data_IF_225704817739
#
_entry.id   IF_225704817739
#
_cell.length_a   1.000
_cell.length_b   1.000
_cell.length_c   1.000
_cell.angle_alpha   90.00
_cell.angle_beta   90.00
_cell.angle_gamma   90.00
#
_symmetry.space_group_name_H-M   'P 1'
#
loop_
_entity.id
_entity.type
_entity.pdbx_description
1 polymer ?
#
# COMPACT_ATOMS: atom_id res chain seq x y z
N UNK A 1 -18.89 -3.35 -8.07
CA UNK A 1 -18.72 -2.68 -6.76
C UNK A 1 -19.78 -3.19 -5.78
N UNK A 2 -19.36 -4.05 -4.87
CA UNK A 2 -20.27 -4.63 -3.88
C UNK A 2 -20.76 -3.54 -2.93
N UNK A 3 -22.00 -3.69 -2.44
CA UNK A 3 -22.58 -2.73 -1.52
C UNK A 3 -21.78 -2.68 -0.22
N UNK A 4 -21.09 -3.77 0.09
CA UNK A 4 -20.29 -3.85 1.31
C UNK A 4 -19.04 -2.98 1.20
N UNK A 5 -18.87 -2.37 0.05
CA UNK A 5 -17.72 -1.50 -0.19
C UNK A 5 -17.60 -0.46 0.93
N UNK A 6 -18.74 0.02 1.41
CA UNK A 6 -18.77 1.01 2.47
C UNK A 6 -17.96 0.54 3.68
N UNK A 7 -18.12 -0.74 4.06
CA UNK A 7 -17.38 -1.29 5.18
C UNK A 7 -15.89 -1.12 4.95
N UNK A 8 -15.49 -1.36 3.71
CA UNK A 8 -14.09 -1.25 3.34
C UNK A 8 -13.63 0.20 3.39
N UNK A 9 -14.29 1.06 2.62
CA UNK A 9 -13.95 2.47 2.58
C UNK A 9 -13.94 3.07 3.97
N UNK A 10 -14.95 2.74 4.77
CA UNK A 10 -15.04 3.25 6.13
C UNK A 10 -13.81 2.85 6.94
N UNK A 11 -13.48 1.56 6.88
CA UNK A 11 -12.34 1.02 7.61
C UNK A 11 -11.04 1.71 7.19
N UNK A 12 -10.94 2.09 5.92
CA UNK A 12 -9.72 2.74 5.42
C UNK A 12 -9.32 3.92 6.29
N UNK A 13 -10.30 4.71 6.73
CA UNK A 13 -10.00 5.85 7.59
C UNK A 13 -9.27 5.39 8.84
N UNK A 14 -9.78 4.29 9.42
CA UNK A 14 -9.16 3.71 10.60
C UNK A 14 -7.73 3.33 10.24
N UNK A 15 -7.58 2.76 9.04
CA UNK A 15 -6.28 2.39 8.57
C UNK A 15 -5.53 3.63 8.12
N UNK A 16 -5.05 4.36 9.11
CA UNK A 16 -4.30 5.59 8.85
C UNK A 16 -2.85 5.24 8.53
N UNK A 17 -2.68 4.19 7.73
CA UNK A 17 -1.35 3.72 7.36
C UNK A 17 -0.60 4.76 6.53
N UNK A 18 -1.36 5.61 5.85
CA UNK A 18 -0.76 6.63 4.99
C UNK A 18 0.15 7.56 5.79
N UNK A 19 -0.07 7.66 7.09
CA UNK A 19 0.78 8.50 7.93
C UNK A 19 2.19 7.93 7.94
N UNK A 20 2.29 6.65 8.30
CA UNK A 20 3.56 5.94 8.34
C UNK A 20 4.02 5.70 6.91
N UNK A 21 3.05 5.43 6.04
CA UNK A 21 3.31 5.18 4.64
C UNK A 21 3.96 6.42 4.02
N UNK A 22 3.38 7.59 4.31
CA UNK A 22 3.94 8.84 3.82
C UNK A 22 5.36 8.97 4.33
N UNK A 23 5.54 8.67 5.62
CA UNK A 23 6.86 8.70 6.23
C UNK A 23 7.78 7.77 5.44
N UNK A 24 7.24 6.63 5.02
CA UNK A 24 8.00 5.66 4.24
C UNK A 24 8.50 6.32 2.96
N UNK A 25 7.63 7.08 2.30
CA UNK A 25 8.03 7.77 1.08
C UNK A 25 9.24 8.64 1.36
N UNK A 26 9.13 9.45 2.42
CA UNK A 26 10.23 10.31 2.81
C UNK A 26 11.44 9.43 3.14
N UNK A 27 11.16 8.30 3.78
CA UNK A 27 12.20 7.36 4.11
C UNK A 27 12.88 6.90 2.83
N UNK A 28 12.11 6.74 1.78
CA UNK A 28 12.68 6.33 0.53
C UNK A 28 13.71 7.36 0.09
N UNK A 29 13.38 8.64 0.31
CA UNK A 29 14.30 9.71 -0.05
C UNK A 29 15.62 9.56 0.69
N UNK A 30 15.56 9.49 2.02
CA UNK A 30 16.78 9.32 2.82
C UNK A 30 17.40 7.95 2.55
N UNK A 31 16.54 6.93 2.49
CA UNK A 31 16.97 5.56 2.25
C UNK A 31 17.51 5.39 0.82
N UNK A 32 17.43 6.45 0.01
CA UNK A 32 17.90 6.39 -1.38
C UNK A 32 19.25 5.67 -1.46
N UNK A 33 19.98 5.66 -0.35
CA UNK A 33 21.27 4.98 -0.29
C UNK A 33 21.10 3.46 -0.17
N UNK A 34 20.42 3.02 0.90
CA UNK A 34 20.22 1.59 1.19
C UNK A 34 18.84 1.05 0.77
N UNK A 35 18.03 1.87 0.09
CA UNK A 35 16.67 1.44 -0.30
C UNK A 35 16.59 -0.04 -0.64
N UNK A 36 17.66 -0.62 -1.16
CA UNK A 36 17.63 -2.02 -1.51
C UNK A 36 17.30 -2.83 -0.26
N UNK A 37 16.08 -3.34 -0.22
CA UNK A 37 15.62 -4.12 0.93
C UNK A 37 16.45 -5.38 1.10
N UNK A 38 17.17 -5.48 2.21
CA UNK A 38 18.02 -6.66 2.51
C UNK A 38 17.20 -7.79 3.14
N UNK A 39 17.56 -9.02 2.81
CA UNK A 39 16.85 -10.18 3.37
C UNK A 39 16.98 -10.19 4.87
N UNK A 40 18.19 -9.86 5.35
CA UNK A 40 18.44 -9.84 6.77
C UNK A 40 17.68 -8.71 7.43
N UNK A 41 16.57 -9.08 8.02
CA UNK A 41 15.71 -8.12 8.73
C UNK A 41 15.39 -6.91 7.85
N UNK A 42 14.35 -7.04 7.02
CA UNK A 42 13.95 -5.94 6.14
C UNK A 42 13.66 -4.68 6.95
N UNK A 43 13.45 -3.56 6.24
CA UNK A 43 13.17 -2.29 6.91
C UNK A 43 11.79 -2.33 7.58
N UNK A 44 11.73 -2.00 8.85
CA UNK A 44 10.44 -2.00 9.61
C UNK A 44 9.44 -0.97 9.10
N UNK A 45 9.96 0.09 8.47
CA UNK A 45 9.09 1.14 7.94
C UNK A 45 8.00 0.54 7.06
N UNK A 46 8.39 -0.39 6.18
CA UNK A 46 7.42 -1.03 5.29
C UNK A 46 6.45 -1.88 6.10
N UNK A 47 7.00 -2.61 7.08
CA UNK A 47 6.21 -3.47 7.94
C UNK A 47 5.11 -2.69 8.68
N UNK A 48 5.41 -1.44 9.01
CA UNK A 48 4.45 -0.61 9.73
C UNK A 48 3.12 -0.54 8.97
N UNK A 49 3.18 -0.17 7.71
CA UNK A 49 1.98 -0.08 6.89
C UNK A 49 1.39 -1.47 6.64
N UNK A 50 2.27 -2.48 6.57
CA UNK A 50 1.84 -3.86 6.31
C UNK A 50 0.73 -4.31 7.25
N UNK A 51 0.87 -3.99 8.54
CA UNK A 51 -0.12 -4.39 9.52
C UNK A 51 -1.51 -3.85 9.18
N UNK A 52 -1.56 -2.62 8.65
CA UNK A 52 -2.84 -2.01 8.31
C UNK A 52 -3.60 -2.84 7.27
N UNK A 53 -2.94 -3.15 6.15
CA UNK A 53 -3.58 -3.97 5.11
C UNK A 53 -3.94 -5.31 5.71
N UNK A 54 -2.94 -5.86 6.36
CA UNK A 54 -3.05 -7.14 7.03
C UNK A 54 -4.22 -7.14 8.01
N UNK A 55 -4.50 -5.97 8.59
CA UNK A 55 -5.62 -5.84 9.53
C UNK A 55 -6.90 -5.50 8.79
N UNK A 56 -6.75 -5.11 7.52
CA UNK A 56 -7.90 -4.75 6.68
C UNK A 56 -8.47 -6.00 6.02
N UNK A 57 -9.81 -6.05 5.92
CA UNK A 57 -10.48 -7.20 5.30
C UNK A 57 -9.87 -7.47 3.92
N UNK A 58 -9.80 -8.74 3.55
CA UNK A 58 -9.23 -9.12 2.25
C UNK A 58 -9.91 -8.38 1.10
N UNK A 59 -11.21 -8.54 0.98
CA UNK A 59 -11.96 -7.88 -0.09
C UNK A 59 -11.74 -6.38 -0.04
N UNK A 60 -11.59 -5.86 1.17
CA UNK A 60 -11.37 -4.43 1.38
C UNK A 60 -9.94 -4.04 1.03
N UNK A 61 -9.03 -5.02 1.10
CA UNK A 61 -7.63 -4.78 0.82
C UNK A 61 -7.44 -4.30 -0.62
N UNK A 62 -8.19 -4.89 -1.55
CA UNK A 62 -8.08 -4.50 -2.95
C UNK A 62 -8.35 -3.01 -3.11
N UNK A 63 -9.54 -2.59 -2.69
CA UNK A 63 -9.93 -1.18 -2.76
C UNK A 63 -8.96 -0.31 -1.96
N UNK A 64 -8.51 -0.83 -0.83
CA UNK A 64 -7.61 -0.10 0.06
C UNK A 64 -6.39 0.45 -0.68
N UNK A 65 -5.62 -0.45 -1.30
CA UNK A 65 -4.42 -0.03 -2.02
C UNK A 65 -4.75 1.01 -3.09
N UNK A 66 -5.81 0.76 -3.86
CA UNK A 66 -6.20 1.68 -4.92
C UNK A 66 -6.48 3.06 -4.34
N UNK A 67 -7.34 3.12 -3.34
CA UNK A 67 -7.70 4.38 -2.69
C UNK A 67 -6.48 5.03 -2.04
N UNK A 68 -5.73 4.24 -1.27
CA UNK A 68 -4.57 4.75 -0.57
C UNK A 68 -3.50 5.26 -1.54
N UNK A 69 -3.20 4.48 -2.57
CA UNK A 69 -2.19 4.87 -3.55
C UNK A 69 -2.50 6.28 -4.07
N UNK A 70 -3.71 6.46 -4.57
CA UNK A 70 -4.13 7.76 -5.09
C UNK A 70 -4.09 8.83 -4.01
N UNK A 71 -4.56 8.48 -2.81
CA UNK A 71 -4.58 9.40 -1.68
C UNK A 71 -3.18 9.81 -1.29
N UNK A 72 -2.25 8.85 -1.32
CA UNK A 72 -0.87 9.13 -0.95
C UNK A 72 -0.29 10.25 -1.80
N UNK A 73 -0.34 10.07 -3.11
CA UNK A 73 0.18 11.08 -4.02
C UNK A 73 -0.58 12.40 -3.86
N UNK A 74 -1.89 12.30 -3.69
CA UNK A 74 -2.72 13.48 -3.53
C UNK A 74 -2.34 14.27 -2.28
N UNK A 75 -2.11 13.57 -1.17
CA UNK A 75 -1.76 14.23 0.08
C UNK A 75 -0.49 15.06 -0.09
N UNK A 76 0.48 14.50 -0.78
CA UNK A 76 1.76 15.18 -1.01
C UNK A 76 2.56 14.49 -2.11
N UNK A 77 2.16 14.67 -3.35
CA UNK A 77 2.84 14.04 -4.48
C UNK A 77 4.32 14.42 -4.48
N UNK A 78 5.16 13.59 -3.86
CA UNK A 78 6.59 13.85 -3.82
C UNK A 78 7.12 14.03 -5.25
N UNK A 79 7.92 15.04 -5.49
CA UNK A 79 8.48 15.30 -6.83
C UNK A 79 9.82 14.61 -7.03
N UNK A 80 9.82 13.63 -7.91
CA UNK A 80 11.03 12.88 -8.22
C UNK A 80 10.75 11.89 -9.35
N UNK A 81 11.57 11.92 -10.39
CA UNK A 81 11.37 11.02 -11.52
C UNK A 81 12.13 9.71 -11.34
N UNK A 82 13.45 9.77 -11.50
CA UNK A 82 14.30 8.58 -11.38
C UNK A 82 14.26 7.96 -9.98
N UNK A 83 14.35 8.79 -8.95
CA UNK A 83 14.37 8.29 -7.58
C UNK A 83 13.10 7.49 -7.23
N UNK A 84 11.96 8.19 -7.23
CA UNK A 84 10.69 7.55 -6.90
C UNK A 84 10.32 6.45 -7.90
N UNK A 85 10.76 6.59 -9.16
CA UNK A 85 10.44 5.57 -10.16
C UNK A 85 10.83 4.19 -9.64
N UNK A 86 12.01 4.09 -9.06
CA UNK A 86 12.48 2.83 -8.49
C UNK A 86 11.54 2.39 -7.37
N UNK A 87 11.07 3.37 -6.60
CA UNK A 87 10.15 3.10 -5.48
C UNK A 87 8.92 2.34 -5.96
N UNK A 88 8.50 2.57 -7.21
CA UNK A 88 7.31 1.91 -7.74
C UNK A 88 7.35 0.41 -7.46
N UNK A 89 8.45 -0.23 -7.83
CA UNK A 89 8.60 -1.66 -7.59
C UNK A 89 8.51 -1.96 -6.09
N UNK A 90 9.19 -1.13 -5.31
CA UNK A 90 9.20 -1.28 -3.85
C UNK A 90 7.78 -1.13 -3.30
N UNK A 91 7.04 -0.16 -3.85
CA UNK A 91 5.68 0.09 -3.41
C UNK A 91 4.84 -1.17 -3.50
N UNK A 92 4.86 -1.81 -4.66
CA UNK A 92 4.11 -3.04 -4.88
C UNK A 92 4.56 -4.13 -3.92
N UNK A 93 5.84 -4.10 -3.54
CA UNK A 93 6.39 -5.11 -2.63
C UNK A 93 5.81 -4.96 -1.22
N UNK A 94 5.55 -3.73 -0.80
CA UNK A 94 5.01 -3.49 0.54
C UNK A 94 3.76 -4.35 0.79
N UNK A 95 2.76 -4.24 -0.05
CA UNK A 95 1.51 -5.04 0.08
C UNK A 95 1.71 -6.53 -0.23
N UNK A 96 2.74 -6.85 -1.01
CA UNK A 96 3.04 -8.24 -1.36
C UNK A 96 3.35 -8.99 -0.08
N UNK A 97 4.10 -8.31 0.75
CA UNK A 97 4.50 -8.82 2.03
C UNK A 97 3.30 -9.21 2.89
N UNK A 98 2.21 -8.47 2.77
CA UNK A 98 1.01 -8.77 3.53
C UNK A 98 0.00 -9.46 2.66
N UNK A 99 0.25 -9.47 1.34
CA UNK A 99 -0.70 -10.07 0.44
C UNK A 99 -1.00 -11.49 0.82
N UNK A 100 -2.19 -11.87 0.45
CA UNK A 100 -2.72 -13.15 0.81
C UNK A 100 -3.71 -13.62 -0.26
N UNK A 101 -3.66 -14.92 -0.59
CA UNK A 101 -4.53 -15.50 -1.60
C UNK A 101 -5.90 -14.83 -1.60
N UNK A 102 -6.10 -13.88 -2.47
CA UNK A 102 -7.37 -13.12 -2.59
C UNK A 102 -8.40 -13.87 -3.44
N UNK A 103 -9.52 -14.22 -2.82
CA UNK A 103 -10.57 -14.96 -3.53
C UNK A 103 -11.21 -14.07 -4.59
N UNK A 104 -11.75 -12.93 -4.16
CA UNK A 104 -12.38 -12.00 -5.09
C UNK A 104 -12.28 -10.55 -4.59
N UNK A 105 -12.02 -9.63 -5.51
CA UNK A 105 -11.93 -8.22 -5.16
C UNK A 105 -13.17 -7.48 -5.67
N UNK A 106 -14.03 -7.01 -4.78
CA UNK A 106 -15.27 -6.29 -5.17
C UNK A 106 -15.00 -5.02 -5.98
N UNK A 107 -13.74 -4.81 -6.33
CA UNK A 107 -13.37 -3.64 -7.11
C UNK A 107 -13.74 -3.84 -8.55
N UNK A 108 -14.95 -3.42 -8.88
CA UNK A 108 -15.45 -3.55 -10.23
C UNK A 108 -15.84 -4.99 -10.53
N UNK A 109 -16.20 -5.73 -9.49
CA UNK A 109 -16.62 -7.12 -9.64
C UNK A 109 -15.57 -7.92 -10.41
N UNK A 110 -14.40 -8.12 -9.81
CA UNK A 110 -13.34 -8.89 -10.45
C UNK A 110 -13.84 -10.25 -10.89
N UNK A 111 -13.18 -10.85 -11.89
CA UNK A 111 -13.58 -12.15 -12.39
C UNK A 111 -12.78 -13.26 -11.71
N UNK A 112 -11.55 -13.44 -12.17
CA UNK A 112 -10.66 -14.44 -11.59
C UNK A 112 -10.27 -13.99 -10.21
N UNK A 113 -9.26 -14.63 -9.64
CA UNK A 113 -8.83 -14.18 -8.35
C UNK A 113 -8.01 -12.92 -8.56
N UNK A 114 -8.68 -11.79 -8.42
CA UNK A 114 -8.06 -10.49 -8.63
C UNK A 114 -6.63 -10.46 -8.07
#
# INVERSE_FOLDING_TARGET
EAEAQEECREQMQRQQMLSHCRMYMRQQMEESTYQTMPRRGMEPHMSECCEQLEGMDESCRCEGLRMMMRMMQQKEMQPRGEQMRRMMRLAENIPSRCNLSPMRCPMGGSIAGF
#
